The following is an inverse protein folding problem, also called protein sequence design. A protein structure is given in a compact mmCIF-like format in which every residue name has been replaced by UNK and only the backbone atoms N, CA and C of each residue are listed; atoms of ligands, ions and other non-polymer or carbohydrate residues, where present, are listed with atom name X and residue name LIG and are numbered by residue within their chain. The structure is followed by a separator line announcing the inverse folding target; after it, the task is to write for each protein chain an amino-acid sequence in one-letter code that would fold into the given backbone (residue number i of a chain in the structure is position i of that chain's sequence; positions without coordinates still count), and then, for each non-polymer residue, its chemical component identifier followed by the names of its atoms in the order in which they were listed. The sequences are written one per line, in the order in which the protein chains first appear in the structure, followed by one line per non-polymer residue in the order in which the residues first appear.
data_IF_331731778930
#
_entry.id   IF_331731778930
#
_cell.length_a   1.000
_cell.length_b   1.000
_cell.length_c   1.000
_cell.angle_alpha   90.00
_cell.angle_beta   90.00
_cell.angle_gamma   90.00
#
_symmetry.space_group_name_H-M   'P 1'
#
loop_
_entity.id
_entity.type
_entity.pdbx_description
1 polymer ?
#
# COMPACT_ATOMS: atom_id res chain seq x y z
N UNK A 1 53.41 46.24 4.87
CA UNK A 1 54.66 46.11 5.12
C UNK A 1 54.73 45.41 6.54
N UNK A 2 55.51 43.96 6.27
CA UNK A 2 56.79 44.22 5.86
C UNK A 2 58.17 44.00 7.17
N UNK A 3 58.54 42.80 7.05
CA UNK A 3 59.93 43.05 8.07
C UNK A 3 59.74 42.61 9.61
N UNK A 4 60.14 41.50 10.03
CA UNK A 4 61.01 40.52 9.87
C UNK A 4 62.59 40.65 11.33
N UNK A 5 62.45 39.58 11.83
CA UNK A 5 63.87 39.39 11.80
C UNK A 5 64.98 39.95 13.21
N UNK A 6 65.68 38.95 13.87
CA UNK A 6 65.95 39.32 15.33
C UNK A 6 66.59 38.38 16.19
N UNK A 7 67.83 37.38 15.61
CA UNK A 7 68.60 36.37 16.28
C UNK A 7 69.22 37.15 17.40
N UNK A 8 69.63 36.51 18.19
CA UNK A 8 71.38 36.42 18.79
C UNK A 8 71.40 35.29 19.89
N UNK A 9 72.29 34.26 19.47
CA UNK A 9 72.82 33.52 20.64
C UNK A 9 74.47 34.07 20.92
N UNK A 10 74.79 34.23 22.54
CA UNK A 10 75.58 33.23 21.64
C UNK A 10 76.29 32.48 23.09
N UNK A 11 76.76 31.22 23.40
CA UNK A 11 77.81 30.78 23.75
C UNK A 11 78.31 31.06 25.31
N UNK A 12 79.27 30.02 26.09
CA UNK A 12 80.34 28.85 25.71
C UNK A 12 80.58 28.92 27.21
N UNK A 13 80.50 27.04 27.23
CA UNK A 13 82.15 26.58 27.63
C UNK A 13 82.01 25.46 28.74
N UNK A 14 82.28 24.13 28.48
CA UNK A 14 83.69 23.69 28.60
C UNK A 14 83.46 23.10 30.10
N UNK A 15 83.85 22.33 30.56
CA UNK A 15 83.71 21.42 31.97
C UNK A 15 84.30 19.71 31.90
N UNK A 16 85.34 19.42 31.79
CA UNK A 16 85.79 17.58 31.71
C UNK A 16 86.52 17.41 33.03
N UNK A 17 86.22 16.87 33.93
CA UNK A 17 86.77 15.99 34.63
C UNK A 17 86.25 14.08 34.58
N UNK A 18 87.71 13.68 34.45
CA UNK A 18 87.75 12.03 34.87
C UNK A 18 87.99 11.68 36.14
N UNK A 19 87.52 10.63 36.72
CA UNK A 19 87.61 10.20 37.81
C UNK A 19 87.12 8.48 37.80
N UNK A 20 87.93 7.21 38.09
CA UNK A 20 88.07 6.10 38.97
C UNK A 20 86.78 5.38 39.27
N UNK A 21 87.05 4.07 38.41
CA UNK A 21 86.35 2.84 38.81
C UNK A 21 86.97 2.15 39.71
N UNK A 22 86.75 1.47 41.13
CA UNK A 22 86.94 0.27 41.75
C UNK A 22 86.10 -0.68 41.44
N UNK A 23 86.95 -1.68 40.88
CA UNK A 23 85.73 -3.28 40.70
C UNK A 23 85.79 -3.79 42.45
N UNK A 24 84.54 -4.24 42.24
CA UNK A 24 83.91 -5.03 42.95
C UNK A 24 82.95 -6.13 42.89
N UNK A 25 83.31 -7.28 42.55
CA UNK A 25 82.63 -8.67 42.57
C UNK A 25 81.06 -8.77 42.02
N UNK A 26 80.84 -9.24 40.89
CA UNK A 26 80.44 -10.16 40.55
C UNK A 26 78.72 -10.60 41.14
N UNK A 27 77.24 -9.96 40.00
CA UNK A 27 76.75 -11.35 39.59
C UNK A 27 75.75 -10.58 38.57
N UNK A 28 75.66 -11.85 37.76
CA UNK A 28 75.40 -11.65 36.55
C UNK A 28 73.46 -11.43 36.23
N UNK A 29 73.09 -10.28 36.39
CA UNK A 29 71.42 -10.64 35.84
C UNK A 29 71.43 -9.88 34.89
N UNK A 30 71.38 -10.28 33.29
CA UNK A 30 71.22 -9.83 32.21
C UNK A 30 69.40 -9.39 31.84
N UNK A 31 69.32 -8.08 31.67
CA UNK A 31 68.09 -7.29 31.57
C UNK A 31 68.53 -5.77 30.90
N UNK A 32 68.73 -5.56 29.82
CA UNK A 32 68.45 -4.38 28.95
C UNK A 32 67.26 -4.10 29.13
N UNK A 33 67.01 -3.07 29.47
CA UNK A 33 65.61 -2.53 28.91
C UNK A 33 65.87 -1.75 27.82
N UNK A 34 64.77 -2.24 26.80
CA UNK A 34 64.98 -1.26 25.38
C UNK A 34 64.25 -2.34 24.24
N UNK A 35 64.06 -3.24 24.43
CA UNK A 35 63.15 -4.14 23.49
C UNK A 35 61.43 -3.88 23.27
N UNK A 36 60.91 -2.80 22.75
CA UNK A 36 59.17 -2.66 22.59
C UNK A 36 58.80 -4.15 22.05
N UNK A 37 58.56 -4.76 23.25
CA UNK A 37 57.76 -6.36 22.31
C UNK A 37 56.96 -5.78 21.23
N UNK A 38 57.62 -6.04 19.88
CA UNK A 38 56.02 -6.53 18.69
C UNK A 38 55.59 -7.50 18.98
N UNK A 39 54.20 -7.06 19.43
CA UNK A 39 52.82 -7.95 19.31
C UNK A 39 53.18 -8.73 18.55
N UNK A 40 53.43 -9.98 18.15
CA UNK A 40 53.21 -10.79 16.94
C UNK A 40 51.48 -11.14 16.49
N UNK A 41 51.58 -10.96 14.94
CA UNK A 41 50.46 -10.80 14.21
C UNK A 41 49.79 -11.90 15.12
N UNK A 42 48.15 -11.97 15.50
CA UNK A 42 47.61 -13.47 15.79
C UNK A 42 46.46 -14.07 14.44
N UNK A 43 47.04 -15.05 14.09
CA UNK A 43 45.99 -15.13 13.16
C UNK A 43 44.17 -15.24 12.90
N UNK A 44 43.88 -14.97 14.25
CA UNK A 44 42.25 -14.98 14.06
C UNK A 44 41.99 -13.49 14.28
N UNK A 45 43.24 -12.43 14.65
CA UNK A 45 42.60 -10.76 14.34
C UNK A 45 42.84 -10.23 12.53
N UNK A 46 43.96 -11.32 12.13
CA UNK A 46 44.46 -10.86 10.58
C UNK A 46 42.74 -10.88 9.83
N UNK A 47 42.29 -12.49 10.01
CA UNK A 47 40.68 -13.14 9.95
C UNK A 47 39.97 -12.73 10.33
N UNK A 48 39.68 -11.92 11.38
CA UNK A 48 38.77 -11.03 11.57
C UNK A 48 38.92 -9.92 10.58
N UNK A 49 39.61 -9.26 10.61
CA UNK A 49 40.04 -7.72 9.53
C UNK A 49 39.59 -8.15 8.18
N UNK A 50 39.93 -9.12 7.45
CA UNK A 50 39.42 -9.39 6.78
C UNK A 50 37.61 -9.95 6.54
N UNK A 51 37.29 -10.58 7.34
CA UNK A 51 35.59 -10.57 7.50
C UNK A 51 35.28 -9.19 7.54
N UNK A 52 35.67 -8.33 8.82
CA UNK A 52 34.87 -6.96 8.00
C UNK A 52 35.07 -6.42 7.03
N UNK A 53 36.40 -6.50 6.33
CA UNK A 53 36.49 -5.71 5.05
C UNK A 53 35.29 -6.54 3.85
N UNK A 54 35.20 -7.33 4.27
CA UNK A 54 34.31 -8.18 2.98
C UNK A 54 32.80 -8.46 3.42
N UNK A 55 32.40 -7.88 4.70
CA UNK A 55 31.21 -8.19 4.81
C UNK A 55 29.89 -6.92 4.34
N UNK A 56 29.26 -7.28 3.96
CA UNK A 56 27.96 -6.45 3.44
C UNK A 56 26.71 -6.21 3.67
N UNK A 57 26.66 -6.88 5.16
CA UNK A 57 25.20 -7.17 5.61
C UNK A 57 25.67 -7.14 6.91
N UNK A 58 25.07 -6.65 8.27
CA UNK A 58 25.21 -6.42 9.81
C UNK A 58 25.28 -7.64 10.12
N UNK A 59 24.51 -9.29 9.57
CA UNK A 59 24.60 -10.44 9.83
C UNK A 59 25.83 -10.87 9.36
N UNK A 60 26.49 -11.02 8.96
CA UNK A 60 28.10 -10.99 8.44
C UNK A 60 28.86 -10.29 9.41
N UNK A 61 28.78 -8.99 9.84
CA UNK A 61 29.45 -8.61 10.58
C UNK A 61 29.39 -9.73 12.49
N UNK A 62 27.86 -9.52 12.81
CA UNK A 62 28.13 -10.42 14.14
C UNK A 62 28.08 -11.73 14.09
N UNK A 63 28.19 -12.71 12.40
CA UNK A 63 28.90 -13.93 12.88
C UNK A 63 30.06 -14.00 12.94
N UNK A 64 31.18 -12.88 12.27
CA UNK A 64 32.92 -12.40 12.06
C UNK A 64 32.62 -12.49 13.88
N UNK A 65 32.17 -11.99 14.55
CA UNK A 65 32.01 -10.99 16.07
C UNK A 65 31.51 -12.52 17.05
N UNK A 66 30.45 -13.32 16.11
CA UNK A 66 30.60 -14.65 17.06
C UNK A 66 31.60 -15.52 16.90
N UNK A 67 32.06 -15.73 16.04
CA UNK A 67 33.33 -16.52 15.21
C UNK A 67 34.50 -16.65 16.14
N UNK A 68 35.05 -15.13 16.27
CA UNK A 68 35.77 -14.40 16.90
C UNK A 68 35.31 -14.69 18.35
N UNK A 69 34.40 -14.51 19.04
CA UNK A 69 34.54 -14.73 20.21
C UNK A 69 34.73 -16.51 20.74
N UNK A 70 34.54 -17.51 19.78
CA UNK A 70 34.83 -18.88 19.83
C UNK A 70 36.15 -19.33 19.82
N UNK A 71 36.69 -18.54 18.52
CA UNK A 71 38.42 -18.36 18.80
C UNK A 71 39.23 -17.75 20.18
N UNK A 72 38.29 -16.61 20.33
CA UNK A 72 38.78 -16.37 21.96
C UNK A 72 38.82 -17.40 22.89
N UNK A 73 37.79 -18.29 23.20
CA UNK A 73 37.10 -19.49 24.05
C UNK A 73 36.25 -18.69 24.86
N UNK A 74 35.74 -17.72 24.19
CA UNK A 74 34.67 -17.10 25.72
C UNK A 74 33.64 -17.31 25.27
N UNK A 75 32.53 -18.14 26.16
CA UNK A 75 31.28 -18.44 26.15
C UNK A 75 29.85 -17.24 25.67
N UNK A 76 29.28 -17.42 25.33
CA UNK A 76 27.94 -16.28 25.14
C UNK A 76 27.94 -15.45 26.79
N UNK A 77 27.66 -16.31 27.41
CA UNK A 77 27.57 -16.01 29.15
C UNK A 77 28.27 -14.97 29.48
N UNK A 78 29.69 -15.44 29.46
CA UNK A 78 31.26 -14.48 29.58
C UNK A 78 31.44 -13.19 28.72
N UNK A 79 30.33 -13.15 27.52
CA UNK A 79 30.71 -11.65 26.66
C UNK A 79 29.49 -11.38 27.20
N UNK A 80 27.90 -11.54 27.46
CA UNK A 80 27.34 -11.37 28.02
C UNK A 80 27.53 -10.54 29.37
N UNK A 81 28.17 -11.38 30.29
CA UNK A 81 28.75 -10.45 31.33
C UNK A 81 29.44 -9.43 31.61
N UNK A 82 30.57 -9.65 30.53
CA UNK A 82 30.87 -8.56 30.30
C UNK A 82 30.63 -7.04 29.67
N UNK A 83 29.24 -7.52 28.80
CA UNK A 83 28.87 -6.06 28.48
C UNK A 83 27.60 -5.90 29.32
N UNK A 84 27.79 -6.19 30.36
CA UNK A 84 26.93 -5.82 31.81
C UNK A 84 27.46 -4.06 32.41
N UNK A 85 25.95 -3.01 31.86
CA UNK A 85 26.88 -2.29 32.25
C UNK A 85 26.94 -1.02 31.09
N UNK A 86 26.85 -1.84 29.78
CA UNK A 86 26.65 -0.99 28.83
C UNK A 86 25.18 -0.50 28.23
N UNK A 87 24.85 0.56 28.35
CA UNK A 87 23.61 1.42 27.65
C UNK A 87 23.26 0.40 26.18
N UNK A 88 21.79 -0.13 26.19
CA UNK A 88 21.15 -1.37 25.50
C UNK A 88 22.02 -2.51 25.07
N UNK A 89 22.98 -2.91 25.86
CA UNK A 89 23.43 -4.23 25.59
C UNK A 89 23.03 -5.25 26.67
N UNK A 90 21.65 -5.67 27.33
CA UNK A 90 21.73 -6.85 27.89
C UNK A 90 21.60 -8.10 27.41
N UNK A 91 21.98 -8.86 28.95
CA UNK A 91 22.01 -10.10 28.19
C UNK A 91 21.72 -10.99 27.47
N UNK A 92 19.97 -10.62 27.42
CA UNK A 92 19.23 -11.26 26.56
C UNK A 92 19.79 -10.85 24.95
N UNK A 93 20.19 -9.58 24.98
CA UNK A 93 20.09 -8.88 23.44
C UNK A 93 21.58 -9.52 22.88
N UNK A 94 22.25 -9.23 24.14
CA UNK A 94 23.85 -9.67 23.59
C UNK A 94 23.07 -11.21 22.73
N UNK A 95 22.88 -11.88 23.91
CA UNK A 95 22.67 -13.18 23.03
C UNK A 95 22.18 -13.54 21.56
N UNK A 96 20.67 -13.06 21.59
CA UNK A 96 19.86 -12.38 20.10
C UNK A 96 20.23 -12.26 18.95
N UNK A 97 21.64 -10.80 19.58
CA UNK A 97 22.36 -10.30 18.59
C UNK A 97 23.66 -11.72 17.34
N UNK A 98 23.90 -12.19 18.47
CA UNK A 98 25.43 -13.02 18.04
C UNK A 98 24.47 -14.80 17.57
N UNK A 99 23.00 -14.65 18.15
CA UNK A 99 22.41 -16.20 17.57
C UNK A 99 21.49 -15.69 15.99
N UNK A 100 21.63 -14.43 15.76
CA UNK A 100 20.85 -13.90 14.69
C UNK A 100 19.43 -13.35 14.56
N UNK A 101 18.71 -13.29 15.87
CA UNK A 101 17.49 -13.47 16.30
C UNK A 101 17.36 -11.75 16.67
N UNK A 102 17.56 -11.26 15.63
CA UNK A 102 17.22 -9.59 15.36
C UNK A 102 16.44 -9.07 14.38
N UNK A 103 15.80 -8.06 14.54
CA UNK A 103 15.07 -7.18 13.34
C UNK A 103 15.99 -5.94 13.31
N UNK A 104 16.56 -5.68 14.11
CA UNK A 104 17.46 -4.50 13.50
C UNK A 104 18.70 -4.25 14.46
N UNK A 105 19.34 -3.73 13.96
CA UNK A 105 20.92 -3.33 15.24
C UNK A 105 21.17 -1.86 15.12
N UNK A 106 21.37 -1.32 16.03
CA UNK A 106 22.49 0.01 16.10
C UNK A 106 23.06 -0.16 16.43
N UNK A 107 24.26 0.63 15.38
CA UNK A 107 25.78 0.49 14.99
C UNK A 107 26.16 1.15 16.38
N UNK A 108 25.53 1.70 17.45
CA UNK A 108 26.73 2.14 18.72
C UNK A 108 26.75 1.12 19.57
N UNK A 109 26.31 -0.02 19.07
CA UNK A 109 26.38 -1.11 20.08
C UNK A 109 27.25 -2.06 19.93
N UNK A 110 27.92 -2.29 18.10
CA UNK A 110 28.52 -3.03 17.82
C UNK A 110 30.16 -2.80 18.41
N UNK A 111 30.42 -1.80 18.45
CA UNK A 111 31.91 -1.58 19.24
C UNK A 111 31.68 -2.13 20.77
N UNK A 112 30.77 -1.87 21.21
CA UNK A 112 30.97 -2.29 22.69
C UNK A 112 30.61 -4.07 22.78
N UNK A 113 29.96 -4.28 21.83
CA UNK A 113 29.54 -5.94 21.65
C UNK A 113 30.77 -6.77 21.13
N UNK A 114 31.81 -6.08 20.30
CA UNK A 114 33.25 -6.58 20.04
C UNK A 114 33.99 -6.66 20.80
N UNK A 115 34.31 -5.42 21.78
CA UNK A 115 35.28 -5.40 22.92
C UNK A 115 34.93 -6.16 24.25
N UNK A 116 33.26 -6.97 24.00
CA UNK A 116 32.85 -7.91 24.80
C UNK A 116 33.10 -9.26 24.25
N UNK A 117 33.03 -9.66 23.14
CA UNK A 117 33.71 -10.89 22.08
C UNK A 117 35.42 -10.86 22.49
N UNK A 118 36.22 -9.32 22.98
CA UNK A 118 37.25 -9.64 22.91
C UNK A 118 38.03 -9.15 21.99
N UNK A 119 37.93 -8.29 21.41
CA UNK A 119 38.31 -7.28 20.25
C UNK A 119 39.11 -6.62 21.07
N UNK A 120 40.31 -6.26 21.14
CA UNK A 120 41.04 -5.49 22.10
C UNK A 120 42.04 -4.37 21.30
N UNK A 121 41.72 -5.04 20.12
CA UNK A 121 42.67 -4.02 19.63
C UNK A 121 42.13 -2.65 18.61
N UNK A 122 42.54 -1.37 18.87
CA UNK A 122 41.59 -0.48 17.95
C UNK A 122 41.76 -0.14 16.56
N UNK A 123 42.45 -1.01 15.51
CA UNK A 123 42.57 -1.09 14.28
C UNK A 123 41.80 -2.09 13.54
N UNK A 124 41.24 -3.09 14.61
CA UNK A 124 40.13 -4.05 14.55
C UNK A 124 38.26 -3.32 14.51
N UNK A 125 38.37 -2.70 15.71
CA UNK A 125 37.38 -1.73 15.98
C UNK A 125 37.28 -0.58 14.74
N UNK A 126 38.19 0.27 14.30
CA UNK A 126 38.01 0.95 13.36
C UNK A 126 37.66 0.26 12.14
N UNK A 127 38.72 -1.18 12.04
CA UNK A 127 37.43 -2.01 10.78
C UNK A 127 35.81 -1.87 10.65
N UNK A 128 35.62 -2.52 12.23
CA UNK A 128 34.59 -2.85 12.44
C UNK A 128 33.22 -1.44 12.20
N UNK A 129 33.98 -0.52 12.90
CA UNK A 129 33.41 0.76 12.31
C UNK A 129 32.74 1.40 10.69
N UNK A 130 34.08 1.20 9.96
CA UNK A 130 34.58 1.14 8.67
C UNK A 130 33.42 0.35 8.12
N UNK A 131 33.17 -0.98 8.24
CA UNK A 131 32.45 -2.12 7.54
C UNK A 131 30.87 -1.48 8.28
N UNK A 132 30.82 -1.19 9.29
CA UNK A 132 29.21 -0.31 9.21
C UNK A 132 28.63 0.38 9.13
N UNK A 133 29.16 1.85 8.83
CA UNK A 133 29.41 2.67 8.13
C UNK A 133 29.18 2.11 5.97
N UNK A 134 29.71 1.21 5.88
CA UNK A 134 29.41 0.86 4.55
C UNK A 134 28.28 0.08 4.26
N UNK A 135 27.87 -0.32 5.35
CA UNK A 135 26.74 -1.18 4.94
C UNK A 135 25.98 -0.18 5.13
N UNK A 136 25.71 0.80 6.00
CA UNK A 136 24.65 1.68 5.63
C UNK A 136 24.68 2.89 4.72
N UNK A 137 25.38 2.63 4.14
CA UNK A 137 25.77 3.71 2.57
C UNK A 137 25.30 3.08 1.87
N UNK A 138 25.66 1.58 1.58
CA UNK A 138 25.13 0.68 0.55
C UNK A 138 23.30 0.31 0.44
N UNK A 139 22.96 0.19 2.04
CA UNK A 139 21.60 0.16 2.11
C UNK A 139 20.65 1.40 1.96
N UNK A 140 21.27 2.30 1.92
CA UNK A 140 20.77 3.99 1.32
C UNK A 140 21.18 3.95 0.18
N UNK A 141 21.83 3.75 -0.76
CA UNK A 141 21.99 3.49 -1.97
C UNK A 141 21.09 2.69 -2.98
N UNK A 142 20.81 1.83 -2.41
CA UNK A 142 20.22 0.28 -2.83
C UNK A 142 18.38 1.28 -2.39
N UNK A 143 18.31 1.33 -1.35
CA UNK A 143 16.82 2.17 -1.85
C UNK A 143 17.06 3.46 -2.52
N UNK A 144 17.46 4.17 -2.61
CA UNK A 144 17.49 5.38 -3.69
C UNK A 144 17.47 4.87 -4.87
N UNK A 145 18.19 3.71 -5.25
CA UNK A 145 18.40 3.24 -6.41
C UNK A 145 16.69 2.56 -6.57
N UNK A 146 16.22 1.99 -5.86
CA UNK A 146 14.41 1.22 -6.05
C UNK A 146 13.74 2.45 -6.29
N UNK A 147 13.77 3.14 -5.40
CA UNK A 147 12.74 4.38 -5.08
C UNK A 147 13.03 5.00 -7.21
N UNK A 148 14.10 5.28 -7.76
CA UNK A 148 14.57 5.63 -9.08
C UNK A 148 14.16 4.21 -10.33
N UNK A 149 14.35 3.58 -9.90
CA UNK A 149 13.70 2.34 -10.67
C UNK A 149 12.12 2.05 -10.71
N UNK A 150 11.59 2.94 -9.76
CA UNK A 150 10.12 2.38 -9.52
C UNK A 150 9.25 2.59 -10.71
N UNK A 151 8.39 2.11 -11.22
CA UNK A 151 7.90 2.52 -12.76
C UNK A 151 7.01 3.56 -12.07
N UNK A 152 6.76 4.46 -12.91
CA UNK A 152 5.56 5.67 -12.49
C UNK A 152 4.32 4.21 -12.70
N UNK A 153 3.27 5.15 -11.59
CA UNK A 153 2.17 4.58 -11.65
C UNK A 153 1.45 4.62 -12.66
N UNK A 154 0.08 3.60 -13.33
CA UNK A 154 -0.19 4.21 -14.96
C UNK A 154 -1.01 5.13 -14.59
N UNK A 155 -1.00 6.15 -15.74
CA UNK A 155 -1.96 7.04 -16.23
C UNK A 155 -3.18 7.02 -16.02
N UNK A 156 -3.75 7.58 -15.10
CA UNK A 156 -5.28 7.45 -14.43
C UNK A 156 -6.01 7.22 -16.08
N UNK A 157 -7.26 6.51 -16.19
CA UNK A 157 -7.73 6.34 -17.40
C UNK A 157 -8.66 7.33 -17.61
N UNK A 158 -8.61 7.41 -18.92
CA UNK A 158 -8.80 8.57 -19.19
C UNK A 158 -10.70 8.68 -19.62
N UNK A 159 -11.56 9.79 -19.28
CA UNK A 159 -12.92 9.94 -18.37
C UNK A 159 -13.68 8.75 -19.44
N UNK A 160 -13.30 8.88 -20.91
CA UNK A 160 -13.68 7.46 -21.81
C UNK A 160 -13.69 6.18 -21.58
N UNK A 161 -12.62 5.68 -21.03
CA UNK A 161 -12.02 4.37 -20.65
C UNK A 161 -12.89 4.35 -19.43
N UNK A 162 -12.79 5.04 -18.42
CA UNK A 162 -13.87 5.49 -16.90
C UNK A 162 -15.22 4.66 -17.62
N UNK A 163 -15.97 5.79 -18.28
CA UNK A 163 -17.20 5.52 -19.09
C UNK A 163 -17.45 3.92 -19.23
N UNK A 164 -16.42 3.99 -20.27
CA UNK A 164 -16.33 2.14 -21.40
C UNK A 164 -16.75 1.03 -20.08
N UNK A 165 -15.90 1.63 -19.16
CA UNK A 165 -15.88 -0.06 -17.28
C UNK A 165 -17.09 0.67 -16.42
N UNK A 166 -17.86 1.96 -16.37
CA UNK A 166 -19.21 1.79 -16.00
C UNK A 166 -20.04 1.19 -16.60
N UNK A 167 -19.99 1.03 -18.33
CA UNK A 167 -20.96 0.60 -19.15
C UNK A 167 -21.38 -0.83 -19.08
N UNK A 168 -19.66 -1.48 -18.73
CA UNK A 168 -19.87 -2.83 -18.80
C UNK A 168 -20.30 -3.54 -17.02
N UNK A 169 -19.87 -2.56 -16.47
CA UNK A 169 -20.20 -2.88 -15.01
C UNK A 169 -22.05 -3.04 -14.78
N UNK A 170 -22.79 -1.97 -15.53
CA UNK A 170 -23.66 -2.13 -15.51
C UNK A 170 -24.38 -3.26 -16.29
N UNK A 171 -23.62 -3.49 -17.20
CA UNK A 171 -24.07 -4.95 -18.40
C UNK A 171 -24.33 -6.04 -17.63
N UNK A 172 -23.49 -6.00 -16.45
CA UNK A 172 -22.96 -7.26 -15.67
C UNK A 172 -24.01 -6.78 -14.50
N UNK A 173 -24.29 -6.31 -14.27
CA UNK A 173 -25.08 -6.27 -12.72
C UNK A 173 -26.91 -6.25 -13.74
N UNK A 174 -27.08 -5.83 -14.35
CA UNK A 174 -28.16 -6.38 -15.71
C UNK A 174 -28.74 -7.70 -15.64
N UNK A 175 -27.47 -8.51 -15.60
CA UNK A 175 -27.37 -10.03 -15.42
C UNK A 175 -27.69 -10.76 -14.35
N UNK A 176 -27.49 -9.96 -13.24
CA UNK A 176 -27.74 -10.61 -12.40
C UNK A 176 -29.58 -10.43 -11.58
N UNK A 177 -30.04 -11.54 -11.96
CA UNK A 177 -31.07 -11.70 -11.59
C UNK A 177 -31.90 -12.52 -10.21
N UNK A 178 -30.67 -13.18 -10.29
CA UNK A 178 -31.10 -13.98 -8.93
C UNK A 178 -31.05 -13.82 -7.48
N UNK A 179 -31.40 -14.31 -6.70
CA UNK A 179 -31.82 -13.48 -5.30
C UNK A 179 -30.55 -13.12 -4.20
N UNK A 180 -29.44 -13.95 -4.63
CA UNK A 180 -28.19 -14.30 -4.00
C UNK A 180 -27.13 -13.16 -4.78
N UNK A 181 -27.49 -12.82 -5.74
CA UNK A 181 -27.38 -12.01 -6.76
C UNK A 181 -27.67 -10.31 -7.05
N UNK A 182 -28.74 -10.31 -6.28
CA UNK A 182 -29.32 -8.90 -6.49
C UNK A 182 -28.31 -7.92 -5.30
N UNK A 183 -28.24 -8.11 -4.03
CA UNK A 183 -27.50 -7.55 -3.47
C UNK A 183 -26.06 -6.57 -4.18
N UNK A 184 -25.57 -7.31 -4.88
CA UNK A 184 -24.57 -7.16 -5.54
C UNK A 184 -24.58 -6.27 -6.79
N UNK A 185 -26.01 -6.60 -7.73
CA UNK A 185 -25.96 -5.58 -8.61
C UNK A 185 -26.77 -4.61 -7.70
N UNK A 186 -27.25 -4.09 -7.04
CA UNK A 186 -27.71 -3.07 -6.19
C UNK A 186 -26.46 -2.33 -6.30
N UNK A 187 -25.21 -2.75 -5.23
CA UNK A 187 -24.07 -1.91 -4.67
C UNK A 187 -23.24 -1.84 -6.43
N UNK A 188 -23.54 -2.46 -7.35
CA UNK A 188 -22.92 -1.77 -8.33
C UNK A 188 -23.31 -0.87 -9.38
N UNK A 189 -24.19 -1.02 -9.70
CA UNK A 189 -25.58 0.23 -9.88
C UNK A 189 -25.16 1.12 -8.89
N UNK A 190 -25.46 1.78 -8.08
CA UNK A 190 -25.12 2.76 -6.84
C UNK A 190 -23.86 3.61 -7.14
N UNK A 191 -22.75 2.52 -7.15
CA UNK A 191 -21.31 2.98 -7.85
C UNK A 191 -21.55 3.27 -9.31
N UNK A 192 -22.40 2.65 -10.03
CA UNK A 192 -22.60 3.58 -11.71
C UNK A 192 -22.87 4.62 -11.74
N UNK A 193 -23.77 4.87 -11.26
CA UNK A 193 -24.81 5.81 -10.84
C UNK A 193 -24.25 7.15 -10.16
N UNK A 194 -23.45 7.14 -9.54
CA UNK A 194 -22.58 8.25 -8.50
C UNK A 194 -21.27 8.49 -9.46
N UNK A 195 -20.77 8.02 -9.99
CA UNK A 195 -20.10 8.06 -11.09
C UNK A 195 -20.14 8.56 -12.24
N UNK A 196 -20.90 7.89 -13.03
CA UNK A 196 -22.60 8.74 -14.24
C UNK A 196 -22.43 10.08 -13.68
N UNK A 197 -22.99 10.43 -12.71
CA UNK A 197 -24.17 11.60 -12.54
C UNK A 197 -22.38 12.83 -12.24
N UNK A 198 -21.59 11.91 -11.85
CA UNK A 198 -20.47 13.05 -11.63
C UNK A 198 -19.46 13.67 -13.23
N UNK A 199 -19.78 12.63 -14.03
CA UNK A 199 -18.90 12.56 -15.48
C UNK A 199 -19.70 13.49 -16.35
N UNK A 200 -21.42 12.82 -16.41
CA UNK A 200 -22.14 13.23 -17.13
C UNK A 200 -23.52 14.34 -17.17
N UNK A 201 -23.70 14.36 -16.00
CA UNK A 201 -24.76 14.90 -14.98
C UNK A 201 -26.16 14.34 -14.89
N UNK A 202 -26.84 14.54 -13.84
CA UNK A 202 -28.07 13.74 -13.53
C UNK A 202 -28.86 13.21 -14.49
N UNK A 203 -29.43 14.26 -15.43
CA UNK A 203 -29.96 14.17 -16.89
C UNK A 203 -29.46 13.65 -18.28
N UNK A 204 -28.44 13.14 -17.59
CA UNK A 204 -27.82 12.34 -19.22
C UNK A 204 -28.43 10.60 -19.17
N UNK A 205 -29.02 10.13 -20.55
CA UNK A 205 -29.34 9.38 -21.05
C UNK A 205 -28.94 7.99 -20.17
N UNK A 206 -27.50 7.74 -20.23
CA UNK A 206 -26.87 6.92 -19.42
C UNK A 206 -27.07 6.52 -17.31
N UNK A 207 -26.96 7.84 -17.14
CA UNK A 207 -27.32 8.33 -15.39
C UNK A 207 -28.75 7.82 -15.70
N UNK A 208 -29.72 8.20 -16.32
CA UNK A 208 -31.16 7.73 -16.06
C UNK A 208 -31.30 6.61 -16.45
N UNK A 209 -31.15 5.56 -17.30
CA UNK A 209 -31.13 4.33 -17.49
C UNK A 209 -30.54 3.46 -16.19
N UNK A 210 -29.47 4.02 -15.66
CA UNK A 210 -28.88 3.21 -14.98
C UNK A 210 -29.99 3.62 -13.36
N UNK A 211 -29.94 4.60 -13.19
CA UNK A 211 -31.12 5.26 -12.23
C UNK A 211 -32.83 4.18 -12.03
N UNK A 212 -33.13 3.91 -13.25
CA UNK A 212 -33.76 3.34 -13.89
C UNK A 212 -33.58 1.84 -13.29
N UNK A 213 -32.58 1.68 -13.71
CA UNK A 213 -32.58 -0.02 -13.21
C UNK A 213 -31.94 -0.51 -11.81
N UNK A 214 -31.58 0.74 -11.41
CA UNK A 214 -31.22 0.54 -9.93
C UNK A 214 -32.89 0.47 -9.41
N UNK A 215 -33.78 1.18 -9.53
CA UNK A 215 -35.34 0.88 -9.06
C UNK A 215 -35.66 -0.34 -9.38
N UNK A 216 -35.24 -1.20 -10.25
CA UNK A 216 -35.86 -2.56 -10.99
C UNK A 216 -35.15 -3.50 -9.61
N UNK A 217 -33.65 -3.14 -9.70
CA UNK A 217 -33.23 -4.20 -8.41
C UNK A 217 -33.62 -3.65 -7.14
N UNK A 218 -34.14 -2.53 -7.39
CA UNK A 218 -35.05 -2.39 -5.29
C UNK A 218 -36.51 -3.10 -5.34
N UNK A 219 -37.23 -3.69 -6.47
CA UNK A 219 -38.28 -3.72 -6.60
C UNK A 219 -37.89 -5.51 -6.53
N UNK A 220 -37.43 -5.85 -7.59
CA UNK A 220 -36.87 -7.42 -7.49
C UNK A 220 -36.38 -7.89 -5.53
N UNK A 221 -35.87 -7.02 -5.11
CA UNK A 221 -35.79 -6.92 -3.61
C UNK A 221 -36.77 -7.02 -2.22
N UNK A 222 -37.79 -6.59 -2.69
CA UNK A 222 -39.06 -6.41 -2.42
C UNK A 222 -39.10 -4.93 -1.76
N UNK A 223 -37.94 -3.93 -1.74
CA UNK A 223 -37.86 -2.36 -1.72
C UNK A 223 -38.88 -1.45 -2.12
N UNK A 224 -39.89 -1.99 -2.20
CA UNK A 224 -40.83 -0.67 -3.21
C UNK A 224 -40.79 0.77 -3.02
N UNK A 225 -40.60 0.93 -2.02
CA UNK A 225 -40.50 2.72 -1.37
C UNK A 225 -38.62 3.37 -2.18
N UNK A 226 -37.50 2.25 -2.12
CA UNK A 226 -36.45 2.50 -2.94
C UNK A 226 -36.86 2.46 -4.38
N UNK A 227 -37.48 1.85 -4.75
CA UNK A 227 -37.79 1.57 -6.16
C UNK A 227 -38.51 2.48 -6.46
N UNK A 228 -39.43 2.99 -6.07
CA UNK A 228 -40.08 4.03 -6.26
C UNK A 228 -39.84 5.26 -6.91
N UNK A 229 -38.83 5.58 -5.31
CA UNK A 229 -38.24 6.61 -5.67
C UNK A 229 -37.10 6.95 -6.91
N UNK A 230 -36.21 5.67 -6.83
CA UNK A 230 -35.54 5.66 -8.65
C UNK A 230 -36.41 5.62 -9.56
N UNK A 231 -37.38 4.86 -9.62
CA UNK A 231 -37.99 5.04 -10.88
C UNK A 231 -38.85 6.44 -10.78
N UNK A 232 -39.48 7.04 -9.84
CA UNK A 232 -39.94 8.11 -10.25
C UNK A 232 -38.89 9.13 -10.81
N UNK A 233 -37.95 9.50 -10.15
CA UNK A 233 -36.78 10.33 -10.74
C UNK A 233 -36.61 9.90 -12.04
N UNK A 234 -36.19 8.94 -12.66
CA UNK A 234 -35.97 8.33 -14.05
C UNK A 234 -36.91 8.57 -14.70
N UNK A 235 -38.29 8.72 -14.67
CA UNK A 235 -39.38 8.75 -14.97
C UNK A 235 -39.43 10.72 -15.38
N UNK A 236 -39.46 10.88 -14.28
CA UNK A 236 -39.55 12.75 -14.49
C UNK A 236 -38.82 13.47 -15.59
N UNK A 237 -37.70 12.81 -15.03
CA UNK A 237 -36.40 13.23 -16.05
C UNK A 237 -36.31 13.05 -17.12
N UNK A 238 -36.59 11.80 -17.65
CA UNK A 238 -37.21 11.42 -19.08
C UNK A 238 -38.12 12.08 -19.65
N UNK A 239 -39.12 11.91 -18.92
CA UNK A 239 -40.64 13.20 -19.38
C UNK A 239 -40.05 14.78 -19.55
N UNK A 240 -39.07 14.82 -19.05
CA UNK A 240 -38.88 16.69 -19.21
C UNK A 240 -37.22 16.66 -20.19
N UNK A 241 -37.34 15.33 -20.29
CA UNK A 241 -35.84 15.94 -21.45
C UNK A 241 -35.91 15.14 -22.41
N UNK A 242 -36.54 14.30 -23.07
CA UNK A 242 -37.32 13.10 -24.00
C UNK A 242 -38.53 13.36 -24.30
N UNK A 243 -39.59 13.78 -23.78
CA UNK A 243 -41.16 13.72 -23.61
C UNK A 243 -42.05 12.64 -23.00
N UNK A 244 -42.67 12.92 -23.49
CA UNK A 244 -44.32 11.81 -22.59
C UNK A 244 -43.99 10.45 -24.03
N UNK A 245 -43.93 10.49 -25.48
CA UNK A 245 -43.95 9.62 -26.05
C UNK A 245 -42.45 8.59 -26.57
N UNK A 246 -41.50 9.19 -26.02
CA UNK A 246 -40.56 8.84 -25.68
C UNK A 246 -40.35 7.17 -25.10
N UNK A 247 -39.60 5.83 -25.52
CA UNK A 247 -39.89 5.04 -25.20
C UNK A 247 -39.21 4.60 -24.28
N UNK A 248 -38.01 5.11 -23.42
CA UNK A 248 -37.59 5.27 -22.68
C UNK A 248 -37.99 5.84 -21.17
N UNK A 249 -38.68 6.87 -21.86
CA UNK A 249 -40.15 7.22 -21.08
C UNK A 249 -41.31 6.40 -20.24
N UNK A 250 -41.71 5.64 -21.29
CA UNK A 250 -42.85 4.94 -21.56
C UNK A 250 -42.07 3.39 -20.56
N UNK A 251 -41.04 3.14 -20.58
CA UNK A 251 -40.40 2.11 -19.62
C UNK A 251 -40.54 2.67 -18.22
N UNK A 252 -40.05 3.30 -18.34
CA UNK A 252 -40.06 4.02 -16.69
C UNK A 252 -41.27 4.34 -16.25
N UNK A 253 -42.58 5.00 -17.17
CA UNK A 253 -43.41 4.97 -16.41
C UNK A 253 -44.37 3.90 -16.44
N UNK A 254 -44.35 2.56 -17.00
CA UNK A 254 -44.81 1.35 -16.70
C UNK A 254 -44.11 0.65 -15.89
N UNK A 255 -42.89 0.61 -15.31
CA UNK A 255 -42.32 0.02 -14.06
C UNK A 255 -42.77 0.83 -13.27
N UNK A 256 -42.77 2.27 -12.77
CA UNK A 256 -43.26 3.10 -12.11
C UNK A 256 -44.21 2.66 -11.69
N UNK A 257 -45.57 2.20 -12.65
CA UNK A 257 -46.94 1.93 -12.58
C UNK A 257 -47.18 0.43 -12.16
N UNK A 258 -46.13 -0.45 -12.23
CA UNK A 258 -46.34 -1.24 -11.56
C UNK A 258 -45.82 -1.54 -10.13
N UNK A 259 -44.65 -1.00 -9.83
CA UNK A 259 -44.38 -0.24 -7.93
C UNK A 259 -45.80 0.21 -7.35
N UNK A 260 -46.58 0.74 -7.90
CA UNK A 260 -47.53 1.62 -7.22
C UNK A 260 -48.19 0.42 -6.87
N UNK A 261 -48.56 -0.27 -8.17
CA UNK A 261 -49.76 -1.47 -7.96
C UNK A 261 -49.28 -1.87 -6.87
N UNK A 262 -48.48 -2.73 -6.65
CA UNK A 262 -47.23 -3.55 -5.41
C UNK A 262 -47.40 -2.47 -4.05
N UNK A 263 -47.47 -1.66 -4.25
CA UNK A 263 -47.82 -0.10 -2.41
C UNK A 263 -49.23 -0.16 -2.95
N UNK A 264 -50.53 -0.83 -3.65
CA UNK A 264 -51.23 -0.50 -3.51
C UNK A 264 -52.29 0.54 -4.01
N UNK A 265 -51.46 1.57 -4.60
CA UNK A 265 -51.91 2.82 -5.42
C UNK A 265 -52.56 2.15 -6.81
N UNK A 266 -53.69 1.41 -6.78
CA UNK A 266 -54.19 0.84 -8.18
C UNK A 266 -54.68 1.65 -9.09
N UNK A 267 -55.36 2.86 -8.35
CA UNK A 267 -56.07 3.92 -9.28
C UNK A 267 -55.01 4.86 -10.27
N UNK A 268 -53.91 4.89 -9.60
CA UNK A 268 -52.71 5.90 -10.23
C UNK A 268 -51.93 4.28 -10.71
N UNK A 269 -51.85 3.02 -11.07
CA UNK A 269 -51.40 2.54 -11.11
C UNK A 269 -51.85 2.56 -12.94
N UNK A 270 -53.24 2.68 -12.91
CA UNK A 270 -54.27 2.32 -14.27
C UNK A 270 -54.21 3.14 -15.17
N UNK A 271 -53.58 4.54 -13.72
CA UNK A 271 -54.05 5.73 -14.88
C UNK A 271 -52.26 5.90 -15.92
N UNK A 272 -51.29 5.33 -15.30
CA UNK A 272 -49.88 5.57 -15.73
C UNK A 272 -49.98 4.61 -17.02
N UNK A 273 -50.89 3.46 -16.57
CA UNK A 273 -50.44 1.59 -17.80
C UNK A 273 -51.65 2.31 -19.02
N UNK A 274 -52.51 2.81 -18.93
CA UNK A 274 -53.63 3.05 -19.68
C UNK A 274 -52.90 4.39 -20.71
N UNK A 275 -52.12 5.79 -20.07
CA UNK A 275 -51.49 6.46 -20.68
C UNK A 275 -50.18 5.66 -21.95
N UNK A 276 -49.51 5.25 -20.88
CA UNK A 276 -48.50 4.08 -21.54
C UNK A 276 -49.18 3.88 -23.08
N UNK A 277 -50.04 2.93 -22.50
CA UNK A 277 -50.50 1.76 -23.65
C UNK A 277 -51.19 2.82 -24.55
N UNK A 278 -52.03 3.97 -24.48
CA UNK A 278 -52.34 4.71 -25.88
C UNK A 278 -50.84 5.52 -26.84
N UNK A 279 -49.88 5.97 -25.91
CA UNK A 279 -49.01 6.09 -26.45
C UNK A 279 -48.27 4.85 -27.14
N UNK A 280 -48.17 3.97 -26.52
CA UNK A 280 -47.51 2.83 -27.33
C UNK A 280 -48.42 2.14 -28.29
N UNK A 281 -49.55 2.26 -28.31
CA UNK A 281 -50.30 1.95 -29.77
C UNK A 281 -50.46 3.41 -30.77
N UNK A 282 -50.26 4.19 -30.28
CA UNK A 282 -50.10 5.89 -31.63
C UNK A 282 -49.12 5.17 -32.57
N UNK A 283 -47.73 4.25 -31.43
CA UNK A 283 -46.71 4.81 -31.93
C UNK A 283 -46.40 3.48 -33.10
N UNK A 284 -47.34 1.70 -32.48
CA UNK A 284 -47.46 0.96 -33.25
C UNK A 284 -47.58 1.45 -34.61
N UNK A 285 -48.74 2.42 -34.87
CA UNK A 285 -49.67 2.64 -36.15
C UNK A 285 -48.73 3.56 -36.88
N UNK A 286 -47.21 4.35 -36.03
CA UNK A 286 -46.84 4.63 -37.07
C UNK A 286 -45.37 4.14 -37.52
N UNK A 287 -45.22 2.88 -36.92
CA UNK A 287 -43.81 2.25 -37.21
C UNK A 287 -43.75 1.99 -38.70
N UNK A 288 -42.42 2.31 -39.36
CA UNK A 288 -42.11 2.56 -40.48
C UNK A 288 -41.36 0.98 -41.41
N UNK A 289 -41.65 0.06 -40.34
CA UNK A 289 -40.93 -1.38 -40.83
C UNK A 289 -41.76 -2.17 -39.89
N UNK A 290 -42.05 -3.73 -40.69
CA UNK A 290 -42.69 -4.80 -39.64
C UNK A 290 -42.01 -5.26 -38.54
N UNK A 291 -40.83 -4.91 -39.00
CA UNK A 291 -39.42 -5.53 -37.40
C UNK A 291 -39.54 -4.48 -36.24
N UNK A 292 -39.70 -3.23 -36.44
CA UNK A 292 -40.21 -2.59 -35.42
C UNK A 292 -41.86 -2.70 -35.18
N UNK A 293 -42.51 -2.72 -36.11
CA UNK A 293 -43.84 -3.36 -35.28
C UNK A 293 -44.02 -4.68 -34.23
N UNK A 294 -43.15 -5.46 -34.80
CA UNK A 294 -42.98 -6.79 -34.31
C UNK A 294 -43.04 -6.38 -32.56
N UNK A 295 -41.45 -5.67 -32.63
CA UNK A 295 -40.96 -4.96 -31.34
C UNK A 295 -41.93 -4.23 -30.27
N UNK A 296 -42.39 -3.48 -31.17
CA UNK A 296 -43.72 -2.30 -30.67
C UNK A 296 -44.84 -3.56 -29.69
N UNK A 297 -45.26 -3.81 -30.79
CA UNK A 297 -46.56 -4.89 -30.64
C UNK A 297 -46.37 -5.81 -29.19
N UNK A 298 -44.95 -6.47 -28.93
CA UNK A 298 -44.59 -7.14 -27.61
C UNK A 298 -44.98 -6.30 -26.56
N UNK A 299 -44.47 -4.75 -26.52
CA UNK A 299 -44.20 -3.95 -25.43
C UNK A 299 -45.75 -3.57 -25.41
N UNK A 300 -46.48 -3.37 -26.32
CA UNK A 300 -47.73 -2.70 -25.92
C UNK A 300 -48.63 -3.75 -25.18
N UNK A 301 -48.32 -5.07 -25.78
CA UNK A 301 -49.16 -6.24 -25.13
C UNK A 301 -48.75 -6.58 -23.63
N UNK A 302 -47.74 -6.01 -23.39
CA UNK A 302 -47.29 -6.74 -21.98
C UNK A 302 -47.66 -5.09 -21.25
N UNK A 303 -47.75 -4.29 -21.55
CA UNK A 303 -48.66 -3.18 -20.83
C UNK A 303 -49.72 -3.41 -20.64
N UNK A 304 -50.91 -3.68 -21.79
CA UNK A 304 -51.93 -4.12 -21.36
C UNK A 304 -52.40 -5.32 -20.89
N UNK A 305 -51.70 -6.44 -20.45
CA UNK A 305 -51.83 -7.17 -19.77
C UNK A 305 -51.53 -6.70 -18.18
N UNK A 306 -51.16 -5.86 -18.04
CA UNK A 306 -50.01 -5.46 -17.46
C UNK A 306 -51.30 -4.14 -16.51
N UNK A 307 -52.20 -3.79 -17.22
CA UNK A 307 -53.71 -2.59 -17.43
C UNK A 307 -54.73 -3.86 -16.68
N UNK A 308 -54.71 -4.64 -17.70
CA UNK A 308 -55.94 -6.03 -17.50
C UNK A 308 -55.62 -6.59 -15.52
N UNK A 309 -54.12 -6.27 -15.09
CA UNK A 309 -53.95 -7.14 -13.81
C UNK A 309 -54.52 -6.21 -13.02
N UNK A 310 -54.19 -4.63 -13.04
CA UNK A 310 -54.78 -3.88 -12.32
C UNK A 310 -56.33 -3.60 -11.90
N UNK A 311 -56.92 -3.46 -13.15
CA UNK A 311 -58.10 -3.19 -13.36
C UNK A 311 -58.47 -4.17 -12.64
N UNK A 312 -58.42 -5.83 -12.70
CA UNK A 312 -58.76 -7.03 -12.21
C UNK A 312 -59.28 -6.65 -10.87
N UNK A 313 -57.80 -5.93 -10.23
CA UNK A 313 -57.66 -5.44 -8.76
C UNK A 313 -58.78 -4.73 -8.18
N UNK A 314 -58.76 -3.68 -9.10
CA UNK A 314 -59.94 -2.51 -9.17
C UNK A 314 -61.25 -3.06 -9.34
N UNK A 315 -61.51 -3.73 -9.70
CA UNK A 315 -62.93 -4.51 -9.59
C UNK A 315 -63.27 -5.51 -8.56
N UNK A 316 -62.56 -6.24 -8.14
CA UNK A 316 -62.31 -7.04 -6.95
C UNK A 316 -62.41 -6.65 -5.58
N UNK A 317 -62.46 -5.26 -5.46
CA UNK A 317 -62.87 -4.24 -4.59
C UNK A 317 -63.97 -3.76 -3.84
N UNK A 318 -65.03 -4.31 -4.61
CA UNK A 318 -66.45 -4.25 -4.23
C UNK A 318 -67.33 -4.88 -3.44
#
# INVERSE_FOLDING_TARGET
MDVAGGRNRPSRAAGHVSGAVPAGSWTVDGTRPGQRRMSTPRPADDALLQRFRDARTAEELLTALNWYRTERNRSQRQVAEKAVGTPGLSKTRVNDLLTGRYSSIDGQLLRPLAQACGVDREELLEALDEAWRRIVQNAARERSHRANQRPAPPPRPSPDAHLRTLSVMAEIAGRMTDPDTLPLAQEIYERVLEQRRLLLGEDDPLTLTTQHNLGVVHFARDNLRAAYNALKIAYEARLATLGESAMATLTSQESLAVVCSEMGETFRAEQLLAECLAHRQEWLAQAPTEAERARLRVAAQKTADNLRAVRSQLGGTR
#
